data_IF_954086883444
#
_entry.id   IF_954086883444
#
_cell.length_a   1.000
_cell.length_b   1.000
_cell.length_c   1.000
_cell.angle_alpha   90.00
_cell.angle_beta   90.00
_cell.angle_gamma   90.00
#
_symmetry.space_group_name_H-M   'P 1'
#
loop_
_entity.id
_entity.type
_entity.pdbx_description
1 polymer ?
#
# COMPACT_ATOMS: atom_id res chain seq x y z
N UNK A 1 -3.28 4.98 13.61
CA UNK A 1 -3.35 3.22 13.94
C UNK A 1 -1.75 3.33 13.76
N UNK A 2 -0.77 3.41 12.43
CA UNK A 2 0.82 2.69 12.50
C UNK A 2 1.06 3.09 13.97
N UNK A 3 1.01 4.56 14.33
CA UNK A 3 1.77 4.91 15.60
C UNK A 3 1.58 4.40 16.58
N UNK A 4 0.38 3.81 16.53
CA UNK A 4 -0.14 3.42 17.58
C UNK A 4 0.41 1.76 18.01
N UNK A 5 0.32 1.27 16.88
CA UNK A 5 1.29 -0.59 17.44
C UNK A 5 2.77 -0.19 17.18
N UNK A 6 3.09 1.00 16.70
CA UNK A 6 4.75 1.27 16.88
C UNK A 6 4.66 0.77 18.48
N UNK A 7 4.34 1.98 19.58
CA UNK A 7 4.58 2.21 20.67
C UNK A 7 3.89 0.76 21.11
N UNK A 8 2.97 0.09 20.43
CA UNK A 8 2.97 -1.16 21.35
C UNK A 8 4.05 -2.10 20.99
N UNK A 9 4.67 -1.87 19.98
CA UNK A 9 5.74 -3.44 20.08
C UNK A 9 6.94 -2.77 20.61
N UNK A 10 7.23 -1.26 20.92
CA UNK A 10 8.51 -0.69 21.39
C UNK A 10 8.07 -0.99 23.10
N UNK A 11 6.80 -0.82 23.47
CA UNK A 11 6.70 -1.53 24.46
C UNK A 11 6.55 -2.92 24.98
N UNK A 12 6.22 -3.96 23.87
CA UNK A 12 6.62 -5.49 24.06
C UNK A 12 7.74 -5.89 24.09
N UNK A 13 8.65 -4.93 22.98
CA UNK A 13 9.82 -5.09 22.93
C UNK A 13 11.00 -4.57 23.93
N UNK A 14 9.97 -4.04 25.13
CA UNK A 14 11.15 -3.36 26.07
C UNK A 14 11.94 -4.11 26.72
N UNK A 15 11.46 -5.63 27.48
CA UNK A 15 12.17 -6.59 27.62
C UNK A 15 12.88 -7.61 27.35
N UNK A 16 12.20 -8.05 26.10
CA UNK A 16 13.64 -8.81 25.76
C UNK A 16 13.16 -9.15 23.92
N UNK A 17 13.93 -8.11 22.77
CA UNK A 17 14.07 -7.30 21.81
C UNK A 17 14.10 -9.40 20.42
N UNK A 18 14.22 -10.37 21.68
CA UNK A 18 14.52 -11.28 20.61
C UNK A 18 13.29 -12.61 20.91
N UNK A 19 12.40 -11.95 22.22
CA UNK A 19 11.57 -12.85 23.05
C UNK A 19 10.29 -12.74 21.11
N UNK A 20 9.46 -14.28 20.73
CA UNK A 20 8.67 -13.98 19.91
C UNK A 20 7.64 -12.85 19.89
N UNK A 21 7.15 -12.70 21.50
CA UNK A 21 6.07 -11.52 21.56
C UNK A 21 6.33 -10.38 20.59
N UNK A 22 7.77 -10.06 21.19
CA UNK A 22 8.61 -8.72 20.38
C UNK A 22 8.59 -9.17 18.68
N UNK A 23 8.63 -10.10 18.21
CA UNK A 23 8.84 -10.37 16.72
C UNK A 23 7.73 -10.25 16.31
N UNK A 24 6.18 -10.46 16.97
CA UNK A 24 5.20 -10.70 15.95
C UNK A 24 4.65 -8.96 16.26
N UNK A 25 4.96 -8.58 17.34
CA UNK A 25 4.19 -7.54 17.17
C UNK A 25 4.91 -6.14 16.09
N UNK A 26 6.72 -6.97 15.62
CA UNK A 26 7.01 -5.62 14.77
C UNK A 26 6.39 -6.69 13.12
N UNK A 27 5.95 -7.57 12.74
CA UNK A 27 5.05 -7.94 11.86
C UNK A 27 4.60 -7.99 11.97
N UNK A 28 3.31 -7.37 12.91
CA UNK A 28 1.85 -6.38 12.73
C UNK A 28 2.20 -5.18 12.35
N UNK A 29 2.90 -4.71 13.03
CA UNK A 29 3.59 -3.14 12.69
C UNK A 29 3.72 -3.23 10.95
N UNK A 30 5.12 -3.99 10.44
CA UNK A 30 5.18 -4.24 8.98
C UNK A 30 3.96 -4.44 7.92
N UNK A 31 3.22 -5.09 8.07
CA UNK A 31 2.03 -5.65 7.70
C UNK A 31 1.07 -4.84 7.62
N UNK A 32 0.49 -3.84 8.57
CA UNK A 32 -0.26 -2.49 8.41
C UNK A 32 0.72 -1.91 7.32
N UNK A 33 1.87 -1.31 7.68
CA UNK A 33 2.64 -0.22 6.93
C UNK A 33 2.68 -0.77 5.58
N UNK A 34 2.95 -1.62 5.60
CA UNK A 34 2.78 -2.37 3.41
C UNK A 34 1.46 -2.35 2.89
N UNK A 35 0.35 -2.17 4.04
CA UNK A 35 -0.89 -2.51 3.35
C UNK A 35 -1.16 -1.09 3.33
N UNK A 36 -0.68 -0.05 4.20
CA UNK A 36 -1.06 1.38 3.71
C UNK A 36 -0.42 1.70 2.44
N UNK A 37 1.02 1.19 2.33
CA UNK A 37 2.14 1.94 1.29
C UNK A 37 1.42 1.61 0.19
N UNK A 38 0.62 0.15 -0.14
CA UNK A 38 -0.13 -0.54 -1.22
C UNK A 38 -1.64 0.18 -1.46
N UNK A 39 -2.33 0.31 -0.35
CA UNK A 39 -2.93 1.88 -0.77
C UNK A 39 -2.92 2.98 -1.53
N UNK A 40 -2.24 3.50 -0.61
CA UNK A 40 -1.27 4.57 -0.98
C UNK A 40 -1.13 4.92 -2.83
N UNK A 41 0.08 3.68 -2.83
CA UNK A 41 -0.19 3.19 -4.81
C UNK A 41 -1.23 3.27 -5.39
N UNK A 42 -2.09 2.45 -5.13
CA UNK A 42 -3.57 2.61 -5.61
C UNK A 42 -3.82 3.46 -6.05
N UNK A 43 -3.98 4.64 -5.29
CA UNK A 43 -4.26 5.46 -4.84
C UNK A 43 -3.70 6.56 -5.71
N UNK A 44 -2.26 6.46 -5.90
CA UNK A 44 -1.36 7.66 -6.70
C UNK A 44 -1.71 6.84 -8.33
N UNK A 45 -2.29 5.88 -8.55
CA UNK A 45 -2.35 4.99 -9.92
C UNK A 45 -3.51 5.11 -9.71
N UNK A 46 -4.53 5.88 -9.38
CA UNK A 46 -5.98 5.99 -9.49
C UNK A 46 -6.56 6.79 -11.47
N UNK A 47 -5.64 5.96 -12.02
CA UNK A 47 -5.74 6.16 -12.96
C UNK A 47 -4.73 7.09 -13.87
N UNK A 48 -4.04 7.20 -15.32
CA UNK A 48 -3.76 8.11 -15.85
C UNK A 48 -5.09 8.87 -16.50
N UNK A 49 -5.04 10.19 -16.09
CA UNK A 49 -6.79 10.36 -16.87
C UNK A 49 -7.36 10.10 -18.46
N UNK A 50 -5.75 9.83 -19.37
CA UNK A 50 -6.06 9.40 -20.57
C UNK A 50 -6.49 8.17 -20.46
N UNK A 51 -6.03 7.23 -19.51
CA UNK A 51 -6.63 5.76 -19.66
C UNK A 51 -7.88 5.32 -19.43
N UNK A 52 -8.43 6.35 -18.28
CA UNK A 52 -10.16 6.67 -17.85
C UNK A 52 -10.65 6.94 -18.89
N UNK A 53 -10.32 8.18 -19.30
CA UNK A 53 -10.82 8.56 -20.84
C UNK A 53 -11.40 7.72 -21.84
N UNK A 54 -10.01 6.61 -22.00
CA UNK A 54 -10.38 5.89 -23.38
C UNK A 54 -10.59 4.46 -22.88
N UNK A 55 -11.00 4.39 -21.72
CA UNK A 55 -12.37 3.35 -21.01
C UNK A 55 -13.48 3.38 -21.40
N UNK A 56 -13.76 4.37 -21.40
CA UNK A 56 -15.26 5.40 -21.90
C UNK A 56 -15.18 5.70 -23.58
N UNK A 57 -14.10 6.35 -23.90
CA UNK A 57 -13.90 6.46 -25.40
C UNK A 57 -13.05 6.19 -26.26
N UNK A 58 -13.03 5.02 -26.30
CA UNK A 58 -12.16 4.11 -27.14
C UNK A 58 -11.73 4.78 -28.94
N UNK A 59 -12.77 5.01 -29.14
CA UNK A 59 -12.92 5.82 -30.81
C UNK A 59 -11.63 6.94 -31.13
N UNK A 60 -12.02 7.43 -29.65
CA UNK A 60 -11.33 8.84 -29.74
C UNK A 60 -9.99 9.06 -29.95
N UNK A 61 -9.38 9.50 -30.69
CA UNK A 61 -8.16 9.57 -31.54
C UNK A 61 -6.73 9.33 -30.83
N UNK A 62 -7.15 9.90 -29.52
CA UNK A 62 -6.16 9.87 -28.18
C UNK A 62 -5.98 8.41 -27.71
N UNK A 63 -6.85 7.67 -28.00
CA UNK A 63 -7.10 6.64 -27.79
C UNK A 63 -7.01 5.03 -28.78
N UNK A 64 -7.06 5.60 -29.47
CA UNK A 64 -7.27 4.55 -31.09
C UNK A 64 -5.91 3.47 -31.20
N UNK A 65 -5.44 2.41 -30.57
CA UNK A 65 -4.32 1.37 -30.56
C UNK A 65 -4.57 0.24 -31.41
N UNK A 66 -3.91 0.25 -32.30
CA UNK A 66 -3.78 -0.70 -33.88
C UNK A 66 -2.98 -2.01 -33.14
N UNK A 67 -3.14 -3.32 -33.61
CA UNK A 67 -2.47 -4.23 -33.21
C UNK A 67 -1.87 -4.37 -34.86
N UNK A 68 -0.34 -4.66 -34.45
CA UNK A 68 0.44 -4.96 -35.48
C UNK A 68 0.42 -6.85 -35.91
#
# INVERSE_FOLDING_TARGET
MIQKKIREAEEVCSQDKTSDGCKVAWDEVEEISAAKSHLRLQLMHSGDPLQSFCQEHPETEECRTYQD
#
